data_IF_338737121972
#
_entry.id   IF_338737121972
#
_cell.length_a   1.000
_cell.length_b   1.000
_cell.length_c   1.000
_cell.angle_alpha   90.00
_cell.angle_beta   90.00
_cell.angle_gamma   90.00
#
_symmetry.space_group_name_H-M   'P 1'
#
loop_
_entity.id
_entity.type
_entity.pdbx_description
1 polymer ?
#
# COMPACT_ATOMS: atom_id res chain seq x y z
N UNK A 1 -54.18 -35.53 -42.87
CA UNK A 1 -52.64 -35.99 -42.51
C UNK A 1 -52.35 -35.20 -42.06
N UNK A 2 -52.10 -34.74 -40.36
CA UNK A 2 -51.12 -35.40 -39.33
C UNK A 2 -49.85 -35.30 -39.53
N UNK A 3 -48.95 -34.91 -38.62
CA UNK A 3 -49.00 -34.33 -37.20
C UNK A 3 -48.11 -33.22 -37.35
N UNK A 4 -48.72 -32.15 -36.60
CA UNK A 4 -48.29 -32.17 -34.87
C UNK A 4 -46.73 -32.73 -34.31
N UNK A 5 -45.90 -31.21 -34.36
CA UNK A 5 -44.80 -31.06 -33.20
C UNK A 5 -45.43 -31.58 -31.59
N UNK A 6 -44.81 -32.43 -30.92
CA UNK A 6 -44.26 -32.58 -30.00
C UNK A 6 -42.96 -32.53 -29.62
N UNK A 7 -42.03 -31.70 -28.67
CA UNK A 7 -40.99 -31.90 -27.74
C UNK A 7 -41.25 -32.42 -27.06
N UNK A 8 -40.30 -33.40 -26.66
CA UNK A 8 -40.04 -34.25 -25.45
C UNK A 8 -39.54 -33.54 -24.56
N UNK A 9 -40.36 -32.89 -23.31
CA UNK A 9 -40.16 -32.13 -21.85
C UNK A 9 -39.80 -33.87 -20.82
N UNK A 10 -38.83 -34.05 -21.01
CA UNK A 10 -37.79 -34.36 -19.73
C UNK A 10 -38.22 -33.51 -18.63
N UNK A 11 -39.28 -32.91 -17.76
CA UNK A 11 -39.13 -32.04 -17.23
C UNK A 11 -38.89 -33.15 -15.23
N UNK A 12 -38.18 -32.64 -14.84
CA UNK A 12 -38.04 -33.18 -13.00
C UNK A 12 -39.19 -33.29 -12.96
N UNK A 13 -39.39 -34.06 -11.93
CA UNK A 13 -40.73 -34.18 -11.06
C UNK A 13 -40.98 -33.21 -9.81
N UNK A 14 -41.97 -32.69 -9.54
CA UNK A 14 -41.68 -32.36 -7.96
C UNK A 14 -40.94 -33.08 -6.54
N UNK A 15 -41.27 -34.44 -6.78
CA UNK A 15 -41.28 -35.65 -6.09
C UNK A 15 -39.71 -36.07 -6.18
N UNK A 16 -39.03 -35.89 -7.11
CA UNK A 16 -37.74 -35.64 -7.18
C UNK A 16 -37.40 -34.56 -6.60
N UNK A 17 -37.25 -33.20 -6.58
CA UNK A 17 -36.95 -32.37 -5.64
C UNK A 17 -37.64 -32.41 -4.44
N UNK A 18 -38.32 -32.48 -3.81
CA UNK A 18 -39.13 -32.89 -2.54
C UNK A 18 -37.82 -33.90 -1.88
N UNK A 19 -37.80 -34.98 -2.52
CA UNK A 19 -36.63 -35.99 -2.05
C UNK A 19 -34.90 -35.83 -2.17
N UNK A 20 -35.08 -34.36 -3.54
CA UNK A 20 -33.91 -34.11 -3.04
C UNK A 20 -33.40 -32.96 -1.88
N UNK A 21 -34.80 -32.43 -1.84
CA UNK A 21 -34.34 -31.18 -0.81
C UNK A 21 -34.62 -32.01 0.77
N UNK A 22 -35.20 -33.35 0.44
CA UNK A 22 -35.02 -33.93 1.96
C UNK A 22 -33.53 -34.36 2.50
N UNK A 23 -33.15 -34.91 1.29
CA UNK A 23 -31.68 -35.65 1.84
C UNK A 23 -30.26 -34.70 1.61
N UNK A 24 -30.98 -33.77 1.58
CA UNK A 24 -30.08 -32.16 1.92
C UNK A 24 -30.66 -31.67 3.22
N UNK A 25 -31.32 -31.95 3.62
CA UNK A 25 -31.65 -31.18 5.14
C UNK A 25 -31.16 -32.41 6.60
N UNK A 26 -31.30 -33.61 5.53
CA UNK A 26 -30.92 -34.73 7.21
C UNK A 26 -28.97 -34.73 6.96
N UNK A 27 -28.39 -33.85 6.21
CA UNK A 27 -26.52 -33.41 5.88
C UNK A 27 -26.79 -31.93 6.74
N UNK A 28 -27.48 -31.26 7.23
CA UNK A 28 -27.04 -30.39 7.98
C UNK A 28 -27.16 -30.49 9.58
N UNK A 29 -27.16 -32.11 10.02
CA UNK A 29 -27.24 -31.89 11.58
C UNK A 29 -25.90 -32.81 12.34
N UNK A 30 -25.02 -33.04 11.35
CA UNK A 30 -24.24 -33.61 12.07
C UNK A 30 -22.50 -33.10 11.69
N UNK A 31 -22.52 -32.28 11.59
CA UNK A 31 -21.14 -31.32 11.39
C UNK A 31 -20.72 -30.53 12.59
N UNK A 32 -21.59 -30.65 13.95
CA UNK A 32 -21.61 -30.26 15.08
C UNK A 32 -20.21 -31.41 16.14
N UNK A 33 -19.52 -31.95 15.33
CA UNK A 33 -17.84 -32.77 15.91
C UNK A 33 -16.72 -32.04 15.18
N UNK A 34 -15.82 -31.71 15.33
CA UNK A 34 -14.44 -32.11 14.72
C UNK A 34 -14.31 -30.76 13.59
N UNK A 35 -14.16 -29.62 13.83
CA UNK A 35 -13.04 -28.88 12.65
C UNK A 35 -13.56 -27.06 12.64
N UNK A 36 -12.82 -25.72 13.28
CA UNK A 36 -12.65 -25.06 12.74
C UNK A 36 -13.17 -24.74 11.74
N UNK A 37 -14.38 -24.43 11.10
CA UNK A 37 -14.74 -23.67 9.72
C UNK A 37 -14.44 -22.31 10.22
N UNK A 38 -13.57 -21.68 10.74
CA UNK A 38 -13.42 -20.11 11.04
C UNK A 38 -14.80 -19.42 9.43
N UNK A 39 -16.00 -19.60 9.61
CA UNK A 39 -16.89 -18.98 8.50
C UNK A 39 -16.24 -17.69 8.53
N UNK A 40 -15.88 -17.27 7.83
CA UNK A 40 -15.53 -15.64 7.42
C UNK A 40 -16.50 -15.09 7.70
N UNK A 41 -16.97 -14.69 8.65
CA UNK A 41 -18.67 -13.95 8.36
C UNK A 41 -17.89 -12.29 8.42
N UNK A 42 -17.65 -11.63 7.38
CA UNK A 42 -17.92 -10.79 6.95
C UNK A 42 -19.26 -10.02 7.20
N UNK A 43 -19.98 -10.64 8.07
CA UNK A 43 -21.36 -10.25 8.31
C UNK A 43 -21.32 -8.66 9.11
N UNK A 44 -21.12 -7.99 8.85
CA UNK A 44 -21.72 -6.38 9.32
C UNK A 44 -20.28 -5.36 9.17
N UNK A 45 -19.10 -5.72 8.71
CA UNK A 45 -17.95 -4.64 8.55
C UNK A 45 -18.46 -4.31 7.43
N UNK A 46 -18.58 -3.47 6.95
CA UNK A 46 -18.35 -2.40 5.90
C UNK A 46 -17.55 -1.62 5.58
N UNK A 47 -16.49 -2.34 4.89
CA UNK A 47 -14.93 -1.81 4.55
C UNK A 47 -15.39 -0.64 3.96
N UNK A 48 -16.52 0.03 3.60
CA UNK A 48 -16.98 1.19 2.55
C UNK A 48 -17.40 2.65 3.88
N UNK A 49 -17.53 1.84 4.88
CA UNK A 49 -18.01 3.12 5.63
C UNK A 49 -16.43 3.73 5.84
N UNK A 50 -16.50 5.45 5.79
CA UNK A 50 -15.34 5.71 6.38
C UNK A 50 -15.61 7.06 7.28
N UNK A 51 -14.56 7.69 7.95
CA UNK A 51 -13.73 6.88 8.20
C UNK A 51 -13.24 5.27 8.90
N UNK A 52 -11.94 4.49 8.12
CA UNK A 52 -12.30 3.53 9.09
C UNK A 52 -11.25 4.04 10.63
N UNK A 53 -11.90 2.72 11.55
CA UNK A 53 -11.71 2.75 13.19
C UNK A 53 -9.88 3.10 13.41
N UNK A 54 -9.53 4.41 13.53
CA UNK A 54 -7.89 4.50 13.64
C UNK A 54 -7.63 4.96 15.49
N UNK A 55 -6.32 4.28 16.07
CA UNK A 55 -6.02 4.60 17.09
C UNK A 55 -4.59 5.28 16.48
N UNK A 56 -4.10 5.74 17.59
CA UNK A 56 -2.63 6.82 17.27
C UNK A 56 -1.58 5.58 18.00
N UNK A 57 -1.11 5.44 16.58
CA UNK A 57 0.57 4.99 16.60
C UNK A 57 1.32 5.15 17.03
N UNK A 58 2.42 4.76 17.34
CA UNK A 58 3.64 5.13 17.59
C UNK A 58 4.73 5.72 16.66
N UNK A 59 5.15 6.82 16.01
CA UNK A 59 5.92 6.61 14.71
C UNK A 59 7.22 6.01 14.55
N UNK A 60 7.91 6.02 15.65
CA UNK A 60 8.97 5.08 15.61
C UNK A 60 8.76 4.08 15.53
N UNK A 61 8.00 2.78 16.64
CA UNK A 61 7.84 1.46 16.18
C UNK A 61 7.15 1.07 14.99
N UNK A 62 6.39 2.33 14.00
CA UNK A 62 5.93 1.45 13.26
C UNK A 62 6.96 1.78 11.92
N UNK A 63 7.68 2.64 12.11
CA UNK A 63 9.02 2.95 11.00
C UNK A 63 9.97 1.50 11.22
N UNK A 64 9.96 1.18 12.63
CA UNK A 64 11.11 -0.40 12.56
C UNK A 64 10.25 -1.21 12.36
N UNK A 65 9.00 -1.40 12.29
CA UNK A 65 8.26 -2.64 11.98
C UNK A 65 8.06 -2.77 10.15
N UNK A 66 8.22 -0.86 9.51
CA UNK A 66 8.35 -1.18 8.60
C UNK A 66 9.24 -1.03 7.71
N UNK A 67 10.68 -0.77 8.42
CA UNK A 67 12.04 -1.21 8.25
C UNK A 67 12.27 -3.19 7.80
N UNK A 68 11.75 -3.69 8.85
CA UNK A 68 11.72 -5.36 8.93
C UNK A 68 10.84 -6.17 7.92
N UNK A 69 9.66 -5.26 7.66
CA UNK A 69 8.69 -6.10 7.06
C UNK A 69 9.11 -5.70 5.22
N UNK A 70 10.00 -4.67 4.82
CA UNK A 70 10.42 -4.28 3.64
C UNK A 70 11.20 -5.40 3.34
N UNK A 71 12.19 -5.85 4.06
CA UNK A 71 12.95 -7.79 3.48
C UNK A 71 11.94 -8.55 3.21
N UNK A 72 10.64 -8.75 3.41
CA UNK A 72 9.50 -9.29 3.04
C UNK A 72 8.41 -9.33 1.75
N UNK A 73 8.29 -8.30 1.92
CA UNK A 73 7.59 -7.30 1.16
C UNK A 73 7.43 -6.18 0.20
N UNK A 74 8.70 -6.28 0.24
CA UNK A 74 9.29 -4.52 -0.53
C UNK A 74 8.47 -3.62 0.03
N UNK A 75 8.92 -2.06 -0.63
CA UNK A 75 8.70 -0.72 -0.33
C UNK A 75 6.90 -0.60 0.05
N UNK A 76 6.14 -0.19 -0.80
CA UNK A 76 4.77 0.04 -0.73
C UNK A 76 4.13 -1.38 0.63
N UNK A 77 4.03 -2.61 0.33
CA UNK A 77 3.51 -3.22 1.10
C UNK A 77 4.26 -3.37 2.49
N UNK A 78 5.60 -2.91 2.51
CA UNK A 78 5.65 -2.97 3.86
C UNK A 78 5.22 -1.45 5.04
N UNK A 79 5.02 -0.84 4.02
CA UNK A 79 4.20 0.56 4.82
C UNK A 79 2.77 0.44 4.98
N UNK A 80 2.48 -0.70 3.90
CA UNK A 80 0.76 -0.41 4.48
C UNK A 80 0.83 -1.42 5.43
N UNK A 81 1.62 -2.77 5.88
CA UNK A 81 1.84 -3.86 6.44
C UNK A 81 2.04 -3.04 7.92
N UNK A 82 2.94 -2.42 7.79
CA UNK A 82 3.75 -1.67 9.40
C UNK A 82 2.38 -1.20 9.91
N UNK A 83 1.46 0.14 9.01
CA UNK A 83 0.46 0.45 9.91
C UNK A 83 -0.67 -0.40 9.92
N UNK A 84 -1.27 -1.28 9.22
CA UNK A 84 -2.63 -2.32 9.20
C UNK A 84 -2.19 -3.26 10.41
N UNK A 85 -1.15 -3.67 10.36
CA UNK A 85 -0.60 -5.08 10.94
C UNK A 85 -0.61 -4.30 12.53
N UNK A 86 -0.27 -3.22 12.76
CA UNK A 86 -0.85 -2.31 14.32
C UNK A 86 -2.58 -2.50 14.60
N UNK A 87 -2.83 -1.60 13.17
CA UNK A 87 -4.64 -1.58 13.53
C UNK A 87 -5.22 -2.71 13.82
N UNK A 88 -4.40 -3.81 13.03
CA UNK A 88 -5.45 -5.35 13.03
C UNK A 88 -5.44 -5.42 14.26
N UNK A 89 -3.94 -5.90 15.60
CA UNK A 89 -4.50 -6.11 16.66
C UNK A 89 -4.71 -5.09 17.41
N UNK A 90 -5.22 -4.10 17.16
CA UNK A 90 -5.44 -2.70 18.20
C UNK A 90 -7.01 -2.90 18.06
N UNK A 91 -6.93 -2.57 16.72
CA UNK A 91 -8.78 -2.77 16.16
C UNK A 91 -9.86 -3.57 15.63
N UNK A 92 -9.12 -4.50 15.05
CA UNK A 92 -9.98 -5.72 14.46
C UNK A 92 -10.53 -5.43 12.97
N UNK A 93 -11.51 -5.30 12.54
CA UNK A 93 -11.86 -4.81 11.28
C UNK A 93 -11.77 -3.71 11.11
N UNK A 94 -12.04 -3.02 10.16
CA UNK A 94 -11.37 -3.85 8.73
C UNK A 94 -10.07 -4.34 7.95
N UNK A 95 -9.26 -3.87 8.93
CA UNK A 95 -7.90 -4.10 9.08
C UNK A 95 -7.35 -5.40 9.10
N UNK A 96 -7.99 -6.48 9.61
CA UNK A 96 -8.55 -7.85 9.83
C UNK A 96 -8.49 -8.74 8.55
N UNK A 97 -9.08 -8.20 7.61
CA UNK A 97 -9.57 -8.90 6.52
C UNK A 97 -8.76 -8.20 5.26
N UNK A 98 -7.66 -7.00 5.49
CA UNK A 98 -7.54 -6.20 4.97
C UNK A 98 -6.21 -6.89 3.65
N UNK A 99 -6.15 -7.73 2.78
CA UNK A 99 -5.17 -8.10 1.94
C UNK A 99 -3.94 -7.44 1.77
N UNK A 100 -3.04 -6.91 3.08
CA UNK A 100 -1.77 -6.10 2.81
C UNK A 100 -0.91 -6.61 1.74
N UNK A 101 -0.88 -7.80 1.85
CA UNK A 101 0.53 -8.56 1.48
C UNK A 101 0.16 -8.74 -0.35
N UNK A 102 -1.07 -8.48 -0.79
CA UNK A 102 -1.36 -8.17 -2.24
C UNK A 102 -1.14 -7.38 -3.07
N UNK A 103 0.13 -6.34 -2.10
CA UNK A 103 0.63 -4.67 -2.41
C UNK A 103 1.57 -5.25 -3.23
N UNK A 104 2.07 -6.44 -2.53
CA UNK A 104 4.00 -6.22 -3.10
C UNK A 104 4.20 -5.57 -4.85
N UNK A 105 3.62 -5.92 -5.39
CA UNK A 105 3.38 -5.11 -6.61
C UNK A 105 4.61 -3.76 -6.42
N UNK A 106 3.95 -3.06 -5.81
CA UNK A 106 4.20 -2.08 -5.44
C UNK A 106 6.06 -1.65 -5.69
N UNK A 107 6.51 -2.94 -5.29
CA UNK A 107 7.93 -2.65 -5.58
C UNK A 107 8.61 -2.49 -6.65
N UNK A 108 9.97 -1.97 -6.80
CA UNK A 108 10.60 -1.34 -8.08
C UNK A 108 9.79 0.05 -8.51
N UNK A 109 8.91 0.33 -7.95
CA UNK A 109 8.33 1.11 -8.86
C UNK A 109 7.07 0.50 -9.56
N UNK A 110 6.67 -0.59 -9.43
CA UNK A 110 5.27 -1.02 -9.55
C UNK A 110 5.76 -2.77 -10.26
N UNK A 111 6.76 -3.01 -10.77
CA UNK A 111 7.27 -3.93 -10.87
C UNK A 111 8.65 -4.02 -11.72
N UNK A 112 9.15 -3.51 -11.19
CA UNK A 112 10.30 -2.91 -11.79
C UNK A 112 10.32 -2.27 -12.99
N UNK A 113 9.06 -1.06 -12.71
CA UNK A 113 9.50 -0.33 -14.29
C UNK A 113 9.67 0.64 -13.67
N UNK A 114 9.66 1.46 -12.31
CA UNK A 114 10.72 2.98 -12.08
C UNK A 114 9.86 3.56 -12.09
N UNK A 115 8.30 3.67 -11.48
CA UNK A 115 7.40 4.95 -11.86
C UNK A 115 7.62 4.97 -10.60
N UNK A 116 6.45 5.32 -10.10
CA UNK A 116 5.69 5.97 -8.48
C UNK A 116 6.53 4.77 -7.74
N UNK A 117 7.44 5.61 -6.70
CA UNK A 117 8.08 5.03 -5.79
C UNK A 117 6.87 4.02 -4.75
N UNK A 118 7.45 2.77 -4.43
CA UNK A 118 6.24 1.67 -3.78
C UNK A 118 5.64 2.71 -2.29
N UNK A 119 7.03 3.45 -1.88
CA UNK A 119 6.46 3.83 -0.18
C UNK A 119 5.75 4.82 -0.27
N UNK A 120 6.00 6.02 -0.81
CA UNK A 120 4.37 6.96 -1.07
C UNK A 120 3.71 6.37 -1.29
N UNK A 121 3.29 5.34 -2.39
CA UNK A 121 1.97 4.77 -3.01
C UNK A 121 1.80 4.06 -1.98
N UNK A 122 2.07 3.09 -0.99
CA UNK A 122 1.69 2.35 0.21
C UNK A 122 1.13 3.33 0.79
N UNK A 123 1.58 4.18 1.08
CA UNK A 123 1.11 5.31 2.35
C UNK A 123 0.12 6.18 2.04
N UNK A 124 -0.70 6.33 0.76
CA UNK A 124 -1.16 7.29 0.39
C UNK A 124 -2.46 6.26 0.43
N UNK A 125 -2.04 4.87 0.40
CA UNK A 125 -3.02 3.72 0.62
C UNK A 125 -3.48 3.40 1.35
N UNK A 126 -2.94 3.74 2.67
CA UNK A 126 -2.80 3.80 4.48
C UNK A 126 -3.65 4.81 4.36
N UNK A 127 -3.52 6.23 4.02
CA UNK A 127 -4.25 7.40 4.35
C UNK A 127 -5.38 7.19 3.55
N UNK A 128 -5.87 6.64 2.63
CA UNK A 128 -7.20 7.01 1.76
C UNK A 128 -8.33 5.74 2.43
N UNK A 129 -7.82 4.86 2.96
CA UNK A 129 -8.51 3.90 3.39
C UNK A 129 -8.88 3.84 5.35
N UNK A 130 -7.58 4.75 5.76
CA UNK A 130 -7.86 5.25 7.08
C UNK A 130 -9.08 6.34 6.95
N UNK A 131 -8.82 7.48 6.20
CA UNK A 131 -9.53 8.78 6.36
C UNK A 131 -10.98 8.36 5.59
N UNK A 132 -10.65 7.45 4.38
CA UNK A 132 -11.53 7.59 3.05
C UNK A 132 -11.16 8.20 2.17
N UNK A 133 -11.68 8.05 0.87
CA UNK A 133 -11.41 8.94 -0.49
C UNK A 133 -11.95 10.10 -0.70
N UNK A 134 -11.76 11.27 -1.14
CA UNK A 134 -12.44 12.46 -1.12
C UNK A 134 -14.00 12.34 -1.51
N UNK A 135 -14.42 11.12 -2.26
CA UNK A 135 -15.67 11.30 -2.58
C UNK A 135 -16.69 10.36 -1.57
N UNK A 136 -16.13 10.33 -0.44
CA UNK A 136 -16.92 10.07 0.76
C UNK A 136 -16.87 11.33 1.93
N UNK A 137 -16.66 12.82 1.28
CA UNK A 137 -16.92 13.97 2.08
C UNK A 137 -15.39 14.15 2.61
N UNK A 138 -14.51 13.49 3.26
CA UNK A 138 -13.07 13.97 4.07
C UNK A 138 -12.45 14.32 2.47
N UNK A 139 -11.45 15.38 2.49
CA UNK A 139 -10.56 15.51 1.26
C UNK A 139 -8.99 15.33 2.53
N UNK A 140 -8.90 14.76 3.64
CA UNK A 140 -7.78 14.85 4.47
C UNK A 140 -7.01 13.42 3.55
N UNK A 141 -7.29 12.77 3.56
CA UNK A 141 -6.71 11.51 3.40
C UNK A 141 -5.84 11.99 1.83
N UNK A 142 -6.39 12.17 1.19
CA UNK A 142 -6.08 12.87 -0.54
C UNK A 142 -5.42 14.44 0.10
N UNK A 143 -4.98 14.88 0.68
CA UNK A 143 -3.99 16.21 1.06
C UNK A 143 -2.70 15.37 1.94
N UNK A 144 -2.84 14.22 2.88
CA UNK A 144 -1.81 13.57 3.08
C UNK A 144 -1.44 12.84 2.21
N UNK A 145 -2.05 12.46 1.51
CA UNK A 145 -0.80 11.77 0.00
C UNK A 145 -0.24 12.90 -0.60
N UNK A 146 -0.95 14.11 -1.03
CA UNK A 146 -0.11 15.28 -1.37
C UNK A 146 0.96 15.68 -0.84
N UNK A 147 1.14 15.31 0.94
CA UNK A 147 2.26 15.87 1.45
C UNK A 147 2.69 15.40 1.37
N UNK A 148 2.86 13.56 1.90
CA UNK A 148 3.69 12.84 1.36
C UNK A 148 4.04 12.62 0.60
N UNK A 149 3.81 12.50 -1.26
CA UNK A 149 4.76 13.01 -2.42
C UNK A 149 5.59 14.12 -2.15
N UNK A 150 5.16 15.12 -1.58
CA UNK A 150 5.81 16.26 -2.26
C UNK A 150 7.03 16.54 -1.19
N UNK A 151 6.97 15.73 0.14
CA UNK A 151 7.74 15.58 1.53
C UNK A 151 8.73 14.79 1.07
N UNK A 152 8.55 13.30 0.45
CA UNK A 152 9.19 12.41 -0.10
C UNK A 152 10.51 12.92 -1.09
N UNK A 153 9.49 13.59 -2.14
CA UNK A 153 10.39 14.12 -2.85
C UNK A 153 11.58 15.75 -1.99
N UNK A 154 11.38 16.15 -1.67
CA UNK A 154 11.98 17.46 -1.02
C UNK A 154 12.68 16.61 -0.09
N UNK A 155 12.82 15.61 1.28
CA UNK A 155 13.63 15.21 1.90
C UNK A 155 14.71 14.64 1.35
N UNK A 156 15.71 14.78 2.58
CA UNK A 156 16.98 14.47 2.35
C UNK A 156 17.27 12.93 2.88
N UNK A 157 17.20 12.04 1.93
CA UNK A 157 16.69 10.40 2.48
C UNK A 157 17.47 9.71 2.31
N UNK A 158 17.32 8.74 3.46
CA UNK A 158 16.46 8.29 4.34
C UNK A 158 16.65 9.16 5.50
N UNK A 159 15.48 9.14 6.15
CA UNK A 159 15.33 9.87 7.37
C UNK A 159 15.40 9.57 8.65
N UNK A 160 14.77 8.01 8.66
CA UNK A 160 14.79 7.17 9.42
C UNK A 160 15.88 6.42 9.92
N UNK A 161 16.71 6.16 10.48
CA UNK A 161 17.97 5.14 11.12
C UNK A 161 17.27 3.74 12.16
N UNK A 162 16.83 2.85 11.33
CA UNK A 162 16.45 2.08 12.24
C UNK A 162 17.77 1.45 13.58
N UNK A 163 17.30 0.51 14.73
CA UNK A 163 17.94 -0.11 15.63
C UNK A 163 19.32 -0.21 15.30
N UNK A 164 18.59 -1.25 14.35
CA UNK A 164 19.22 -2.95 14.01
C UNK A 164 19.12 -2.92 12.40
N UNK A 165 20.40 -1.42 11.62
CA UNK A 165 20.12 -1.95 10.13
C UNK A 165 21.44 -2.68 10.08
N UNK A 166 20.84 -3.15 8.67
CA UNK A 166 21.77 -4.90 8.04
C UNK A 166 22.75 -3.72 7.61
N UNK A 167 22.97 -2.75 7.36
CA UNK A 167 24.11 -1.99 6.67
C UNK A 167 24.76 -1.27 7.45
N UNK A 168 25.51 -1.43 8.47
CA UNK A 168 25.67 -0.14 9.83
C UNK A 168 27.36 0.70 8.66
N UNK A 169 27.47 0.19 7.64
CA UNK A 169 28.16 1.59 7.14
C UNK A 169 27.29 2.75 6.78
N UNK A 170 27.68 4.07 6.50
CA UNK A 170 26.68 5.32 6.75
C UNK A 170 26.67 5.02 5.16
N UNK A 171 25.18 5.45 4.65
CA UNK A 171 24.77 5.86 4.05
C UNK A 171 24.44 7.17 3.06
N UNK A 172 25.05 7.47 2.26
CA UNK A 172 24.55 9.05 1.81
C UNK A 172 23.17 9.08 1.49
N UNK A 173 22.75 10.85 2.08
CA UNK A 173 21.68 11.12 1.89
C UNK A 173 21.35 11.94 0.72
N UNK A 174 20.22 11.44 0.00
CA UNK A 174 19.67 12.38 -1.27
C UNK A 174 18.71 12.94 -1.34
N UNK A 175 18.62 13.83 -2.00
CA UNK A 175 17.05 14.35 -2.31
C UNK A 175 16.87 14.11 -3.69
N UNK A 176 15.70 13.29 -3.78
CA UNK A 176 14.71 12.73 -5.06
C UNK A 176 14.30 14.06 -5.67
N UNK A 177 13.97 15.35 -5.73
CA UNK A 177 12.86 15.82 -5.97
C UNK A 177 11.72 15.13 -7.11
N UNK A 178 11.80 14.18 -6.95
CA UNK A 178 10.81 13.19 -7.79
C UNK A 178 10.21 11.93 -6.84
N UNK A 179 8.85 12.14 -6.90
CA UNK A 179 8.14 10.91 -6.40
C UNK A 179 8.78 9.43 -7.36
N UNK A 180 9.79 9.90 -7.99
CA UNK A 180 9.44 8.56 -9.07
C UNK A 180 10.94 7.89 -8.76
N UNK A 181 10.45 6.05 -8.48
CA UNK A 181 11.38 5.35 -8.19
C UNK A 181 12.76 5.44 -8.57
N UNK A 182 12.46 5.47 -10.57
CA UNK A 182 13.68 5.49 -10.90
C UNK A 182 15.02 7.03 -10.54
N UNK A 183 14.18 7.96 -10.65
CA UNK A 183 14.75 9.01 -10.11
C UNK A 183 15.64 9.30 -8.31
N UNK A 184 14.95 8.70 -7.62
CA UNK A 184 15.02 8.59 -6.17
C UNK A 184 16.12 7.63 -6.12
N UNK A 185 15.88 6.36 -7.08
CA UNK A 185 16.95 5.53 -7.02
C UNK A 185 18.52 5.52 -7.52
N UNK A 186 18.53 6.36 -8.85
CA UNK A 186 19.09 6.26 -9.55
C UNK A 186 20.21 7.40 -9.29
N UNK A 187 19.58 8.51 -8.68
CA UNK A 187 20.30 9.70 -7.79
C UNK A 187 21.45 8.75 -6.97
N UNK A 188 20.87 8.19 -5.80
CA UNK A 188 21.47 7.75 -4.69
C UNK A 188 22.23 6.87 -4.92
N UNK A 189 22.14 5.87 -5.86
CA UNK A 189 23.15 4.87 -6.61
C UNK A 189 24.19 6.06 -7.24
N UNK A 190 24.37 6.53 -7.99
CA UNK A 190 25.36 7.61 -8.43
C UNK A 190 25.94 8.41 -7.41
N UNK A 191 25.35 8.72 -5.90
CA UNK A 191 25.93 9.68 -5.03
C UNK A 191 26.75 8.31 -4.18
N UNK A 192 25.98 7.19 -4.05
CA UNK A 192 26.98 6.47 -2.90
C UNK A 192 27.81 5.26 -4.20
N UNK A 193 27.88 5.60 -5.35
CA UNK A 193 28.50 4.42 -6.23
C UNK A 193 28.19 3.42 -5.98
N UNK A 194 27.15 3.01 -5.81
CA UNK A 194 26.30 1.37 -5.64
C UNK A 194 25.51 0.53 -6.98
N UNK A 195 25.39 -0.38 -7.37
CA UNK A 195 25.15 -0.89 -8.27
C UNK A 195 23.60 -1.48 -8.01
N UNK A 196 22.31 -1.36 -8.34
CA UNK A 196 21.02 -1.38 -8.20
C UNK A 196 20.98 -2.88 -7.20
N UNK A 197 21.77 -4.15 -7.58
CA UNK A 197 21.76 -5.06 -6.85
C UNK A 197 22.47 -5.29 -5.18
N UNK A 198 23.13 -4.04 -5.07
CA UNK A 198 23.84 -3.70 -3.65
C UNK A 198 22.92 -4.00 -2.54
N UNK A 199 23.45 -4.40 -1.26
CA UNK A 199 22.86 -4.65 0.16
C UNK A 199 22.51 -3.19 0.35
N UNK A 200 23.32 -2.39 -0.05
CA UNK A 200 23.34 -0.33 0.69
C UNK A 200 22.59 0.03 -0.41
N UNK A 201 21.85 -0.55 -1.76
CA UNK A 201 21.06 0.09 -1.97
C UNK A 201 19.39 -0.31 -1.35
N UNK A 202 19.33 -1.65 -1.13
CA UNK A 202 18.55 -2.45 -0.70
C UNK A 202 18.07 -1.86 0.74
N UNK A 203 19.07 -1.74 1.45
CA UNK A 203 19.13 -0.91 3.08
C UNK A 203 18.52 0.14 2.98
N UNK A 204 19.40 1.35 1.81
CA UNK A 204 18.65 2.34 1.77
C UNK A 204 17.16 2.53 1.27
N UNK A 205 16.47 1.60 0.41
CA UNK A 205 15.74 1.61 0.04
C UNK A 205 14.18 0.97 1.31
N UNK A 206 14.34 -0.07 2.32
CA UNK A 206 14.42 -0.38 3.66
C UNK A 206 14.28 0.82 4.64
N UNK A 207 15.21 1.96 4.48
CA UNK A 207 15.36 3.14 5.31
C UNK A 207 14.61 4.10 5.07
N UNK A 208 14.08 4.42 3.14
CA UNK A 208 13.70 5.33 2.80
C UNK A 208 11.35 4.81 3.20
N UNK A 209 11.12 3.43 3.24
CA UNK A 209 9.83 2.94 3.73
C UNK A 209 9.64 2.86 4.92
N UNK A 210 11.02 3.16 6.03
CA UNK A 210 10.52 3.47 7.05
C UNK A 210 10.35 4.61 7.64
N UNK A 211 10.91 5.70 6.97
CA UNK A 211 11.16 7.60 6.75
C UNK A 211 9.77 7.55 6.70
N UNK A 212 8.96 7.25 5.40
CA UNK A 212 7.38 7.28 4.59
C UNK A 212 6.56 6.89 5.78
N UNK A 213 6.92 5.73 6.43
CA UNK A 213 6.02 5.19 7.22
C UNK A 213 6.09 5.81 8.56
N UNK A 214 6.94 6.12 8.95
CA UNK A 214 7.40 7.21 10.67
C UNK A 214 6.27 8.50 9.73
N UNK A 215 6.65 8.81 9.06
CA UNK A 215 6.35 10.74 8.92
C UNK A 215 4.60 10.17 8.51
N UNK A 216 4.20 9.08 7.77
CA UNK A 216 2.68 9.33 7.80
C UNK A 216 2.06 8.69 8.91
N UNK A 217 2.76 7.91 9.67
CA UNK A 217 1.97 7.67 11.71
C UNK A 217 2.07 9.55 11.64
N UNK A 218 3.07 10.26 11.69
CA UNK A 218 2.84 12.00 12.49
C UNK A 218 2.15 12.73 11.88
N UNK A 219 1.37 12.23 10.32
CA UNK A 219 0.52 13.19 9.77
C UNK A 219 -1.17 12.31 10.24
N UNK A 220 -1.11 11.15 10.11
CA UNK A 220 -2.41 10.39 10.73
C UNK A 220 -2.79 11.15 12.42
N UNK A 221 -1.65 10.86 12.79
CA UNK A 221 -2.10 10.97 14.14
C UNK A 221 -2.09 12.43 14.62
N UNK A 222 -1.95 13.34 13.72
CA UNK A 222 -1.97 14.86 13.58
C UNK A 222 -3.34 14.82 13.35
N UNK A 223 -3.97 14.38 11.98
CA UNK A 223 -5.04 14.36 11.92
C UNK A 223 -6.27 13.53 12.95
N UNK A 224 -5.58 12.50 13.29
CA UNK A 224 -6.68 12.30 14.86
C UNK A 224 -7.19 13.13 15.74
N UNK A 225 -5.86 14.11 16.13
CA UNK A 225 -6.08 15.37 16.77
C UNK A 225 -6.46 16.56 16.20
N UNK A 226 -6.91 16.20 14.84
CA UNK A 226 -7.80 17.72 14.69
C UNK A 226 -6.73 18.51 14.37
N UNK A 227 -5.86 18.32 14.28
CA UNK A 227 -4.40 19.27 14.15
C UNK A 227 -3.70 19.18 12.57
N UNK A 228 -4.26 18.51 12.03
CA UNK A 228 -3.35 18.34 10.53
C UNK A 228 -3.46 19.42 9.90
N UNK A 229 -2.74 20.46 9.25
CA UNK A 229 -2.71 21.33 8.25
C UNK A 229 -2.09 20.57 6.92
N UNK A 230 -2.39 20.85 5.81
CA UNK A 230 -2.13 20.42 4.44
C UNK A 230 -0.73 21.45 4.49
N UNK A 231 0.34 20.85 3.95
CA UNK A 231 1.50 21.49 3.82
C UNK A 231 2.02 21.95 2.45
N UNK A 232 1.54 20.97 0.93
CA UNK A 232 2.01 20.60 0.46
C UNK A 232 1.42 21.46 -0.57
N UNK A 233 2.34 22.27 -1.75
CA UNK A 233 2.01 23.63 -2.64
C UNK A 233 2.02 22.91 -4.40
N UNK A 234 2.48 21.52 -4.39
CA UNK A 234 1.91 21.04 -5.72
C UNK A 234 1.10 21.52 -6.94
N UNK A 235 1.27 22.07 -7.91
CA UNK A 235 -0.17 22.96 -8.52
C UNK A 235 0.43 22.63 -10.61
N UNK A 236 0.90 21.45 -11.02
CA UNK A 236 1.66 21.54 -11.91
C UNK A 236 0.13 21.60 -13.20
N UNK A 237 -0.75 21.17 -12.66
CA UNK A 237 -1.76 21.63 -13.78
C UNK A 237 -1.88 23.36 -13.75
N UNK A 238 -2.19 23.51 -12.82
CA UNK A 238 -2.35 25.20 -12.77
C UNK A 238 -1.41 26.04 -13.08
N UNK A 239 -0.14 25.32 -13.42
CA UNK A 239 1.05 26.24 -13.70
C UNK A 239 1.75 25.95 -14.40
N UNK A 240 1.37 24.63 -15.26
CA UNK A 240 1.51 24.07 -16.42
C UNK A 240 0.69 23.46 -17.60
N UNK A 241 -0.55 23.31 -17.22
CA UNK A 241 -1.26 22.85 -17.94
C UNK A 241 -1.99 21.35 -18.39
N UNK A 242 -0.90 20.70 -17.39
CA UNK A 242 -0.56 18.98 -17.21
C UNK A 242 -0.68 18.67 -15.92
N UNK A 243 -0.32 17.43 -15.61
CA UNK A 243 0.28 16.77 -14.92
C UNK A 243 1.93 16.40 -15.45
N UNK A 244 2.48 16.75 -14.08
CA UNK A 244 3.94 16.60 -13.95
C UNK A 244 4.33 16.51 -12.72
N UNK A 245 6.18 16.79 -12.50
CA UNK A 245 6.62 16.80 -11.40
C UNK A 245 7.20 18.70 -12.14
N UNK A 246 7.16 19.15 -10.82
CA UNK A 246 7.85 20.57 -10.67
C UNK A 246 9.04 20.85 -11.59
N UNK A 247 9.77 19.82 -12.18
CA UNK A 247 11.35 20.33 -12.25
C UNK A 247 11.76 19.64 -13.78
N UNK A 248 10.60 19.56 -14.81
CA UNK A 248 10.67 19.16 -16.23
C UNK A 248 12.26 18.61 -16.53
N UNK A 249 13.13 19.60 -16.43
CA UNK A 249 14.44 19.73 -16.97
C UNK A 249 15.56 19.05 -16.39
N UNK A 250 14.78 18.55 -15.25
CA UNK A 250 15.58 17.20 -14.26
C UNK A 250 15.65 15.86 -15.11
N UNK A 251 14.60 15.37 -16.08
CA UNK A 251 14.22 14.68 -16.99
C UNK A 251 14.41 14.67 -18.06
N UNK A 252 14.19 15.81 -18.61
CA UNK A 252 14.32 16.25 -19.89
C UNK A 252 15.61 17.07 -20.74
N UNK A 253 16.43 17.26 -19.79
CA UNK A 253 17.89 17.74 -19.75
C UNK A 253 18.95 16.72 -19.74
N UNK A 254 19.98 17.54 -19.83
CA UNK A 254 21.29 16.62 -19.57
C UNK A 254 21.39 15.45 -18.32
N UNK A 255 21.03 16.19 -17.14
CA UNK A 255 20.87 15.63 -15.69
C UNK A 255 20.35 14.36 -15.77
N UNK A 256 19.48 13.54 -16.28
CA UNK A 256 18.89 12.08 -15.98
C UNK A 256 19.94 11.35 -15.22
N UNK A 257 20.07 10.53 -14.64
CA UNK A 257 20.71 9.59 -13.43
C UNK A 257 20.74 8.64 -13.98
N UNK A 258 22.36 8.40 -14.49
CA UNK A 258 22.89 7.29 -15.16
C UNK A 258 23.39 6.15 -14.03
N UNK A 259 22.98 4.91 -13.91
CA UNK A 259 23.60 4.11 -12.25
C UNK A 259 24.43 3.56 -12.97
N UNK A 260 25.65 3.28 -12.15
CA UNK A 260 26.63 2.70 -12.41
C UNK A 260 26.19 0.76 -12.47
N UNK A 261 26.70 0.24 -13.30
CA UNK A 261 26.16 -1.03 -13.72
C UNK A 261 26.59 -1.89 -13.03
N UNK A 262 26.41 -3.37 -12.92
CA UNK A 262 27.26 -4.79 -12.34
C UNK A 262 28.19 -4.49 -13.11
N UNK A 263 29.14 -5.47 -12.48
CA UNK A 263 30.14 -5.94 -13.15
C UNK A 263 29.69 -7.81 -13.66
N UNK A 264 30.05 -7.78 -14.84
CA UNK A 264 29.49 -9.21 -15.17
C UNK A 264 30.06 -9.88 -14.65
#
# INVERSE_FOLDING_TARGET
>A
MSMEEKMDDNGVSRRQVMIGVGALAAGAALTHFGGMVNSAQAIGCSSEKWPWPYVKLDPTKTAEICYKEWYRVFCGAAVINSVFGQLREKVGEPYQSFPADSFVFLEGGQVGWGTICGSPAGANIVANCIIGPRIAGDTAGHKISEDIMQWYSEASMPVFMPKEPKITAELPKTISNSPLCHISVGKWMKAANKPIGSAERKDRCARVAASTAYHLVELLNEWKDGKYVAKATHMPVKDFGITSQMNCMECHGSNIPTPPMAKK
#
